data_IF_362935529441
#
_entry.id   IF_362935529441
#
_cell.length_a   1.000
_cell.length_b   1.000
_cell.length_c   1.000
_cell.angle_alpha   90.00
_cell.angle_beta   90.00
_cell.angle_gamma   90.00
#
_symmetry.space_group_name_H-M   'P 1'
#
loop_
_entity.id
_entity.type
_entity.pdbx_description
1 polymer ?
#
# COMPACT_ATOMS: atom_id res chain seq x y z
N UNK A 1 33.54 -30.24 -31.75
CA UNK A 1 33.43 -30.15 -30.60
C UNK A 1 34.31 -28.72 -29.88
N UNK A 2 35.52 -28.39 -30.32
CA UNK A 2 35.76 -26.64 -29.84
C UNK A 2 35.12 -25.75 -29.68
N UNK A 3 34.39 -25.13 -30.59
CA UNK A 3 33.40 -24.20 -29.57
C UNK A 3 32.35 -24.57 -29.16
N UNK A 4 31.85 -25.89 -28.72
CA UNK A 4 31.34 -26.06 -27.33
C UNK A 4 31.96 -25.95 -25.90
N UNK A 5 32.89 -26.13 -26.09
CA UNK A 5 33.43 -25.82 -25.13
C UNK A 5 33.82 -24.24 -24.64
N UNK A 6 34.31 -23.84 -25.71
CA UNK A 6 34.11 -22.28 -25.63
C UNK A 6 33.40 -21.66 -24.75
N UNK A 7 31.80 -22.12 -25.76
CA UNK A 7 30.60 -21.12 -25.34
C UNK A 7 29.92 -21.48 -23.73
N UNK A 8 30.77 -23.13 -23.32
CA UNK A 8 30.29 -23.46 -22.37
C UNK A 8 31.21 -22.31 -21.33
N UNK A 9 32.39 -21.78 -21.22
CA UNK A 9 33.32 -21.33 -20.76
C UNK A 9 32.85 -19.64 -20.78
N UNK A 10 32.41 -18.89 -21.65
CA UNK A 10 32.04 -18.31 -21.65
C UNK A 10 30.61 -18.06 -20.89
N UNK A 11 29.86 -19.03 -20.87
CA UNK A 11 28.72 -18.83 -20.09
C UNK A 11 28.82 -18.91 -18.81
N UNK A 12 29.62 -19.54 -18.35
CA UNK A 12 30.28 -19.60 -17.14
C UNK A 12 30.97 -18.20 -16.43
N UNK A 13 31.45 -17.41 -17.31
CA UNK A 13 32.05 -16.45 -16.95
C UNK A 13 31.06 -15.21 -16.88
N UNK A 14 29.78 -15.12 -17.59
CA UNK A 14 29.08 -13.93 -17.54
C UNK A 14 28.05 -14.22 -16.94
N UNK A 15 27.43 -15.82 -17.51
CA UNK A 15 25.86 -16.02 -16.47
C UNK A 15 25.98 -15.60 -14.59
N UNK A 16 27.00 -15.80 -13.99
CA UNK A 16 27.12 -15.84 -12.68
C UNK A 16 27.50 -14.17 -12.35
N UNK A 17 28.23 -13.42 -13.49
CA UNK A 17 28.39 -11.98 -13.19
C UNK A 17 26.62 -11.12 -13.46
N UNK A 18 25.72 -12.19 -14.54
CA UNK A 18 24.49 -11.37 -15.03
C UNK A 18 23.91 -11.92 -13.81
N UNK A 19 23.92 -12.56 -13.03
CA UNK A 19 23.14 -13.09 -11.66
C UNK A 19 23.16 -12.21 -10.79
N UNK A 20 24.76 -12.18 -10.51
CA UNK A 20 25.16 -10.86 -9.38
C UNK A 20 24.56 -9.64 -9.33
N UNK A 21 24.57 -9.15 -10.54
CA UNK A 21 24.11 -7.76 -11.44
C UNK A 21 22.63 -7.56 -10.99
N UNK A 22 21.58 -8.69 -11.15
CA UNK A 22 20.27 -9.08 -11.43
C UNK A 22 19.79 -8.77 -9.70
N UNK A 23 20.89 -9.75 -8.47
CA UNK A 23 20.40 -9.48 -7.34
C UNK A 23 20.51 -8.13 -6.70
N UNK A 24 22.22 -7.26 -6.87
CA UNK A 24 22.43 -6.44 -6.48
C UNK A 24 21.22 -5.59 -6.84
N UNK A 25 20.66 -5.25 -8.29
CA UNK A 25 19.51 -4.15 -8.29
C UNK A 25 18.39 -4.80 -7.66
N UNK A 26 17.92 -5.81 -7.33
CA UNK A 26 16.81 -6.26 -6.77
C UNK A 26 17.33 -6.15 -5.23
N UNK A 27 18.23 -6.26 -4.70
CA UNK A 27 18.39 -6.02 -3.37
C UNK A 27 18.79 -4.68 -3.19
N UNK A 28 19.37 -3.38 -4.10
CA UNK A 28 19.40 -2.09 -3.83
C UNK A 28 17.41 -1.86 -3.94
N UNK A 29 16.74 -2.03 -5.14
CA UNK A 29 14.99 -1.94 -4.95
C UNK A 29 14.55 -1.94 -3.71
N UNK A 30 14.44 -3.03 -3.16
CA UNK A 30 13.74 -3.66 -1.84
C UNK A 30 14.50 -2.44 -1.04
N UNK A 31 16.00 -2.24 -0.63
CA UNK A 31 16.68 -1.72 0.38
C UNK A 31 16.25 -0.08 0.00
N UNK A 32 15.80 0.21 -1.32
CA UNK A 32 15.33 2.02 -1.28
C UNK A 32 14.00 1.79 -0.63
N UNK A 33 13.03 0.90 -1.34
CA UNK A 33 11.27 0.59 -0.97
C UNK A 33 11.30 1.02 0.63
N UNK A 34 11.87 -0.02 1.24
CA UNK A 34 11.92 -0.42 2.59
C UNK A 34 12.46 1.35 3.35
N UNK A 35 13.47 1.92 3.42
CA UNK A 35 13.65 3.03 3.57
C UNK A 35 12.78 4.24 3.18
N UNK A 36 12.10 4.04 2.14
CA UNK A 36 11.46 5.15 2.09
C UNK A 36 10.17 5.24 2.50
N UNK A 37 9.54 4.13 2.78
CA UNK A 37 8.30 3.14 3.56
C UNK A 37 8.54 3.76 4.87
N UNK A 38 9.40 3.77 5.62
CA UNK A 38 9.80 3.92 6.78
C UNK A 38 10.51 5.25 7.04
N UNK A 39 10.83 6.20 6.21
CA UNK A 39 11.15 7.78 6.66
C UNK A 39 10.21 9.02 5.59
N UNK A 40 9.14 8.08 5.30
CA UNK A 40 8.21 9.38 4.91
C UNK A 40 7.69 9.74 6.03
N UNK A 41 7.57 10.82 5.60
CA UNK A 41 6.94 12.12 6.82
C UNK A 41 5.83 12.63 6.30
N UNK A 42 4.97 12.44 7.09
CA UNK A 42 2.86 13.41 6.85
C UNK A 42 3.64 14.68 6.54
N UNK A 43 2.79 15.34 5.42
CA UNK A 43 2.80 16.62 5.56
C UNK A 43 1.54 17.48 5.91
N UNK A 44 1.61 18.51 6.05
CA UNK A 44 0.32 19.25 6.25
C UNK A 44 -0.64 19.29 4.87
N UNK A 45 -1.69 18.73 4.57
CA UNK A 45 -2.94 18.50 3.79
C UNK A 45 -4.14 19.31 4.03
N UNK A 46 -4.82 19.58 3.27
CA UNK A 46 -6.58 19.33 3.17
C UNK A 46 -7.07 18.42 3.47
N UNK A 47 -6.71 17.19 3.03
CA UNK A 47 -7.32 16.06 3.55
C UNK A 47 -6.54 14.80 3.30
N UNK A 48 -6.56 13.67 3.84
CA UNK A 48 -6.24 12.65 3.60
C UNK A 48 -7.00 11.36 3.01
N UNK A 49 -6.70 10.67 2.09
CA UNK A 49 -7.47 10.03 1.37
C UNK A 49 -6.76 8.48 2.18
N UNK A 50 -7.63 7.64 2.02
CA UNK A 50 -7.09 5.95 2.37
C UNK A 50 -7.84 5.09 1.79
N UNK A 51 -6.76 4.77 0.65
CA UNK A 51 -7.08 3.87 -0.12
C UNK A 51 -7.73 2.52 0.56
N UNK A 52 -8.50 1.53 -0.16
CA UNK A 52 -9.29 0.32 -0.09
C UNK A 52 -7.88 -0.63 -0.25
N UNK A 53 -8.18 -1.90 0.25
CA UNK A 53 -7.75 -2.86 0.44
C UNK A 53 -8.20 -4.27 0.44
N UNK A 54 -8.30 -4.76 1.73
CA UNK A 54 -9.09 -5.99 2.00
C UNK A 54 -10.21 -6.04 3.31
N UNK A 55 -11.15 -6.63 3.17
CA UNK A 55 -12.15 -6.57 4.45
C UNK A 55 -13.08 -7.77 4.63
N UNK A 56 -12.71 -8.59 5.78
CA UNK A 56 -13.84 -9.76 6.13
C UNK A 56 -14.95 -9.15 6.70
N UNK A 57 -16.24 -9.25 6.81
CA UNK A 57 -17.27 -8.62 7.31
C UNK A 57 -17.83 -7.72 7.67
N UNK A 58 -16.85 -6.36 6.96
CA UNK A 58 -16.72 -5.45 7.76
C UNK A 58 -15.52 -4.71 8.93
N UNK A 59 -14.79 -6.13 8.99
CA UNK A 59 -13.87 -5.81 9.54
C UNK A 59 -12.15 -5.28 8.74
N UNK A 60 -11.45 -4.48 8.81
CA UNK A 60 -10.34 -4.51 8.01
C UNK A 60 -9.60 -5.66 8.04
N UNK A 61 -9.17 -5.82 7.29
CA UNK A 61 -8.06 -6.99 7.49
C UNK A 61 -6.90 -5.88 7.69
N UNK A 62 -5.35 -6.74 7.78
CA UNK A 62 -3.86 -6.60 8.50
C UNK A 62 -3.66 -4.96 7.70
N UNK A 63 -3.35 -5.58 6.50
CA UNK A 63 -3.32 -3.97 5.19
C UNK A 63 -3.77 -2.80 5.26
N UNK A 64 -5.48 -3.46 5.58
CA UNK A 64 -6.14 -1.84 5.65
C UNK A 64 -6.00 -1.42 7.21
N UNK A 65 -6.04 -2.21 7.95
CA UNK A 65 -5.81 -1.68 9.38
C UNK A 65 -4.54 -1.00 9.72
N UNK A 66 -3.50 -1.15 8.94
CA UNK A 66 -1.78 -0.58 9.20
C UNK A 66 -2.52 0.89 8.34
N UNK A 67 -3.03 0.49 7.26
CA UNK A 67 -3.45 2.17 6.71
C UNK A 67 -4.18 3.31 7.72
N UNK A 68 -5.19 2.31 7.78
CA UNK A 68 -5.66 3.12 9.37
C UNK A 68 -5.69 3.94 10.51
N UNK A 69 -4.40 2.60 10.97
CA UNK A 69 -3.38 2.93 11.95
C UNK A 69 -2.56 4.44 11.59
N UNK A 70 -1.82 4.35 10.59
CA UNK A 70 -1.72 5.51 10.27
C UNK A 70 -2.12 6.60 10.22
N UNK A 71 -3.24 6.74 9.50
CA UNK A 71 -4.30 7.72 8.84
C UNK A 71 -4.84 8.53 9.99
N UNK A 72 -5.08 6.96 11.18
CA UNK A 72 -4.99 8.41 12.62
C UNK A 72 -4.15 8.74 13.48
N UNK A 73 -2.94 8.53 13.17
CA UNK A 73 -1.55 8.68 13.75
C UNK A 73 -1.63 10.75 12.85
N UNK A 74 -1.43 10.15 11.37
CA UNK A 74 -1.13 11.55 10.65
C UNK A 74 -2.46 12.74 11.50
N UNK A 75 -3.98 12.42 11.52
CA UNK A 75 -5.22 13.15 12.29
C UNK A 75 -4.67 13.51 13.87
N UNK A 76 -4.25 12.33 14.25
CA UNK A 76 -3.92 13.27 15.82
C UNK A 76 -2.77 13.96 15.68
N UNK A 77 -2.19 14.05 14.88
CA UNK A 77 -1.11 15.00 14.83
C UNK A 77 -1.48 16.52 14.09
N UNK A 78 -2.79 16.34 13.59
CA UNK A 78 -3.40 17.95 13.28
C UNK A 78 -3.22 17.83 11.82
N UNK A 79 -2.59 17.15 11.56
CA UNK A 79 -1.76 17.19 10.12
C UNK A 79 -2.95 17.53 8.69
N UNK A 80 -4.11 17.05 8.87
CA UNK A 80 -5.71 16.87 8.14
C UNK A 80 -6.80 17.56 8.82
N UNK A 81 -7.66 17.75 8.29
CA UNK A 81 -8.76 17.85 9.23
C UNK A 81 -9.76 17.20 8.93
N UNK A 82 -9.78 16.33 7.59
CA UNK A 82 -10.91 15.18 7.24
C UNK A 82 -10.56 14.05 6.24
N UNK A 83 -10.93 13.00 6.96
CA UNK A 83 -10.14 11.69 6.31
C UNK A 83 -11.32 11.05 5.39
N UNK A 84 -10.81 11.10 3.94
CA UNK A 84 -11.84 10.33 2.63
C UNK A 84 -11.41 8.93 2.62
N UNK A 85 -12.53 7.72 3.37
CA UNK A 85 -12.24 6.82 2.95
C UNK A 85 -12.87 6.06 1.70
N UNK A 86 -11.82 5.14 1.02
CA UNK A 86 -12.75 4.92 -0.29
C UNK A 86 -11.99 3.62 -0.58
N UNK A 87 -13.52 2.86 -1.53
CA UNK A 87 -13.01 1.59 -1.83
C UNK A 87 -14.84 0.71 -1.83
N UNK A 88 -14.98 -0.26 -2.92
CA UNK A 88 -16.13 -0.69 -3.11
C UNK A 88 -16.11 -1.53 -2.23
N UNK A 89 -17.27 -2.80 -1.73
CA UNK A 89 -16.95 -3.87 -1.51
C UNK A 89 -17.07 -4.99 -3.08
N UNK A 90 -16.24 -5.73 -3.15
CA UNK A 90 -16.82 -7.18 -3.73
C UNK A 90 -18.43 -7.99 -3.68
N UNK A 91 -18.33 -8.40 -4.88
CA UNK A 91 -19.66 -9.31 -5.46
C UNK A 91 -20.17 -10.20 -4.05
N UNK A 92 -20.71 -10.09 -3.31
CA UNK A 92 -21.08 -10.83 -2.04
C UNK A 92 -20.83 -10.27 -0.91
N UNK A 93 -20.36 -9.18 -0.60
CA UNK A 93 -19.46 -8.64 0.57
C UNK A 93 -21.01 -8.07 0.91
N UNK A 94 -20.91 -8.04 2.94
CA UNK A 94 -22.15 -7.25 2.83
C UNK A 94 -21.60 -5.77 3.39
N UNK A 95 -20.38 -5.16 2.98
CA UNK A 95 -20.46 -4.00 3.15
C UNK A 95 -19.36 -3.61 2.51
N UNK A 96 -18.46 -2.23 2.35
CA UNK A 96 -17.43 -1.72 1.43
C UNK A 96 -16.37 -1.49 2.02
N UNK A 97 -14.98 -1.83 1.79
CA UNK A 97 -13.49 -1.20 2.65
C UNK A 97 -13.89 -0.08 2.59
N UNK A 98 -14.65 0.87 2.21
CA UNK A 98 -14.65 2.22 2.80
C UNK A 98 -15.66 2.91 4.06
N UNK A 99 -16.34 1.77 4.01
CA UNK A 99 -17.42 1.58 5.35
C UNK A 99 -17.02 0.75 6.52
N UNK A 100 -16.22 -0.24 6.09
CA UNK A 100 -15.16 -1.06 7.29
C UNK A 100 -14.59 0.11 7.68
N UNK A 101 -13.93 0.91 6.99
CA UNK A 101 -12.72 1.83 7.40
C UNK A 101 -13.17 2.88 8.10
N UNK A 102 -14.46 3.59 7.75
CA UNK A 102 -15.35 4.59 8.45
C UNK A 102 -15.32 3.83 9.98
N UNK A 103 -15.83 2.82 9.81
CA UNK A 103 -16.44 2.00 11.56
C UNK A 103 -15.08 1.96 12.25
N UNK A 104 -14.15 1.30 11.61
CA UNK A 104 -13.03 1.53 12.18
C UNK A 104 -12.28 2.64 13.10
N UNK A 105 -12.36 3.59 12.10
CA UNK A 105 -11.60 4.75 12.76
C UNK A 105 -12.70 5.82 13.51
N UNK A 106 -13.89 5.34 13.67
CA UNK A 106 -15.16 6.01 14.96
C UNK A 106 -14.51 4.62 15.90
N UNK A 107 -14.62 4.16 15.75
CA UNK A 107 -14.38 3.03 16.98
C UNK A 107 -12.91 3.18 17.66
N UNK A 108 -12.03 3.75 17.28
CA UNK A 108 -10.91 3.96 17.49
C UNK A 108 -10.90 5.72 17.82
N UNK A 109 -12.04 6.34 18.16
CA UNK A 109 -11.75 7.89 18.37
C UNK A 109 -11.67 9.35 17.27
N UNK A 110 -11.51 8.87 16.05
CA UNK A 110 -11.32 9.54 15.27
C UNK A 110 -13.52 10.36 15.11
N UNK A 111 -13.43 11.54 14.97
CA UNK A 111 -14.74 12.44 15.28
C UNK A 111 -15.21 11.67 13.69
N UNK A 112 -16.83 11.35 13.87
CA UNK A 112 -17.39 11.09 12.48
C UNK A 112 -17.55 12.25 11.49
N UNK A 113 -17.63 12.93 11.74
CA UNK A 113 -18.08 14.85 11.14
C UNK A 113 -16.40 14.80 10.51
N UNK A 114 -15.21 14.12 10.50
CA UNK A 114 -13.98 14.55 10.25
C UNK A 114 -14.05 13.34 9.12
N UNK A 115 -14.75 12.38 8.67
CA UNK A 115 -14.98 11.38 7.60
C UNK A 115 -16.04 11.55 6.87
N UNK A 116 -14.84 11.12 5.36
CA UNK A 116 -15.89 11.19 4.66
C UNK A 116 -15.94 9.67 4.07
N UNK A 117 -17.34 9.13 3.79
CA UNK A 117 -17.00 7.72 3.00
C UNK A 117 -17.04 7.91 1.28
N UNK A 118 -16.63 7.05 0.43
CA UNK A 118 -16.74 6.88 -0.57
C UNK A 118 -16.49 5.64 -0.84
N UNK A 119 -17.71 5.40 -0.87
CA UNK A 119 -18.22 3.62 -1.63
C UNK A 119 -18.07 3.00 -2.66
N UNK A 120 -17.95 4.19 -3.94
CA UNK A 120 -17.37 4.23 -5.18
C UNK A 120 -15.88 3.54 -5.72
N UNK A 121 -15.70 3.01 -6.51
CA UNK A 121 -14.26 2.54 -7.20
C UNK A 121 -14.53 1.20 -6.80
N UNK A 122 -14.02 0.51 -8.27
CA UNK A 122 -13.44 -0.88 -8.06
C UNK A 122 -11.90 -0.92 -8.82
N UNK A 123 -11.19 0.31 -8.94
CA UNK A 123 -10.00 0.29 -9.68
C UNK A 123 -9.48 1.68 -8.93
N UNK A 124 -7.72 1.31 -8.86
CA UNK A 124 -7.51 2.49 -8.90
C UNK A 124 -7.53 3.45 -9.55
N UNK A 125 -7.96 3.82 -10.97
CA UNK A 125 -8.09 4.82 -11.84
C UNK A 125 -9.90 5.14 -11.57
N UNK A 126 -10.47 4.78 -11.17
CA UNK A 126 -11.98 5.16 -10.50
C UNK A 126 -11.28 6.01 -8.94
N UNK A 127 -10.63 5.30 -8.46
CA UNK A 127 -10.75 6.34 -7.69
C UNK A 127 -9.52 7.39 -7.25
N UNK A 128 -8.97 7.91 -8.33
CA UNK A 128 -8.67 8.76 -8.73
C UNK A 128 -9.39 10.01 -9.11
#
# INVERSE_FOLDING_TARGET
MFIFKIVRKIIFLFLPLLITLAFLGFAWSAGHIYLTARTSEPVRSDVLVVMGAAQSDGKPDEVLQARLARAKSIYDKGLVKFIYTVGAGAPGDRTTEAMSSFNWLISNGISRKSIVVIEKGKSTLEST
#
